data_IF_649711348156
#
_entry.id   IF_649711348156
#
_cell.length_a   1.000
_cell.length_b   1.000
_cell.length_c   1.000
_cell.angle_alpha   90.00
_cell.angle_beta   90.00
_cell.angle_gamma   90.00
#
_symmetry.space_group_name_H-M   'P 1'
#
loop_
_entity.id
_entity.type
_entity.pdbx_description
1 polymer ?
#
# COMPACT_ATOMS: atom_id res chain seq x y z
N UNK A 1 -17.24 -19.08 -22.01
CA UNK A 1 -17.56 -17.87 -22.92
C UNK A 1 -17.90 -17.09 -22.08
N UNK A 2 -17.73 -15.98 -21.88
CA UNK A 2 -18.15 -14.66 -21.65
C UNK A 2 -17.98 -13.63 -20.66
N UNK A 3 -16.48 -13.09 -21.73
CA UNK A 3 -15.63 -12.28 -20.63
C UNK A 3 -14.67 -11.58 -21.38
N UNK A 4 -15.02 -11.01 -22.86
CA UNK A 4 -14.34 -10.33 -23.35
C UNK A 4 -14.93 -9.34 -24.16
N UNK A 5 -15.59 -8.70 -23.30
CA UNK A 5 -16.39 -8.08 -24.75
C UNK A 5 -16.40 -5.95 -23.75
N UNK A 6 -15.95 -6.18 -22.21
CA UNK A 6 -16.23 -5.15 -21.51
C UNK A 6 -15.05 -3.94 -21.74
N UNK A 7 -14.41 -5.05 -22.09
CA UNK A 7 -12.78 -4.13 -22.18
C UNK A 7 -12.44 -3.41 -23.46
N UNK A 8 -13.20 -3.84 -24.83
CA UNK A 8 -12.77 -3.12 -25.69
C UNK A 8 -13.91 -2.13 -26.19
N UNK A 9 -15.08 -2.01 -25.48
CA UNK A 9 -15.76 -0.96 -25.35
C UNK A 9 -15.06 0.81 -24.54
N UNK A 10 -14.62 0.02 -23.63
CA UNK A 10 -13.94 1.66 -23.04
C UNK A 10 -12.92 2.10 -23.36
N UNK A 11 -12.01 0.99 -24.21
CA UNK A 11 -10.93 1.66 -24.89
C UNK A 11 -11.27 2.55 -25.78
N UNK A 12 -12.50 2.43 -26.86
CA UNK A 12 -13.00 3.37 -28.23
C UNK A 12 -13.69 4.41 -27.18
N UNK A 13 -14.07 4.68 -26.48
CA UNK A 13 -14.77 5.72 -25.75
C UNK A 13 -13.97 6.54 -25.09
N UNK A 14 -12.38 6.57 -24.37
CA UNK A 14 -12.29 7.46 -24.05
C UNK A 14 -11.34 8.46 -24.68
N UNK A 15 -11.12 8.35 -26.12
CA UNK A 15 -11.15 9.21 -26.68
C UNK A 15 -12.21 10.47 -27.44
N UNK A 16 -13.10 9.79 -27.22
CA UNK A 16 -14.31 10.36 -27.64
C UNK A 16 -14.85 11.51 -26.88
N UNK A 17 -14.29 10.92 -25.05
CA UNK A 17 -14.97 11.73 -24.48
C UNK A 17 -14.12 13.30 -24.30
N UNK A 18 -12.79 13.21 -24.42
CA UNK A 18 -11.77 13.73 -24.25
C UNK A 18 -12.17 14.96 -25.45
N UNK A 19 -12.50 14.79 -26.83
CA UNK A 19 -12.78 15.10 -27.76
C UNK A 19 -14.18 15.90 -27.68
N UNK A 20 -15.43 15.25 -27.08
CA UNK A 20 -16.38 16.03 -26.65
C UNK A 20 -16.52 17.21 -25.63
N UNK A 21 -15.47 16.62 -24.51
CA UNK A 21 -15.17 18.04 -23.38
C UNK A 21 -14.41 19.06 -24.29
N UNK A 22 -13.63 18.96 -25.16
CA UNK A 22 -12.66 20.19 -25.86
C UNK A 22 -13.84 20.96 -27.05
N UNK A 23 -15.19 19.73 -27.41
CA UNK A 23 -16.12 20.61 -27.95
C UNK A 23 -17.27 21.58 -27.41
N UNK A 24 -16.97 20.91 -25.47
CA UNK A 24 -17.70 22.19 -25.37
C UNK A 24 -17.46 23.47 -25.05
N UNK A 25 -15.86 22.96 -24.85
CA UNK A 25 -14.92 24.29 -23.94
C UNK A 25 -14.98 25.36 -25.48
N UNK A 26 -14.68 24.86 -26.80
CA UNK A 26 -14.73 25.70 -28.01
C UNK A 26 -15.84 26.18 -28.44
N UNK A 27 -17.26 26.30 -28.13
CA UNK A 27 -18.62 26.50 -27.80
C UNK A 27 -18.79 27.29 -27.01
N UNK A 28 -18.40 27.39 -25.86
CA UNK A 28 -17.86 28.60 -24.72
C UNK A 28 -17.54 29.06 -25.45
N UNK A 29 -16.00 29.52 -25.55
CA UNK A 29 -15.25 30.35 -26.36
C UNK A 29 -16.05 30.96 -27.14
N UNK A 30 -17.10 30.12 -28.31
CA UNK A 30 -17.49 31.14 -29.63
C UNK A 30 -18.48 31.49 -28.99
N UNK A 31 -19.15 31.31 -27.46
CA UNK A 31 -20.72 31.94 -27.39
C UNK A 31 -20.36 33.43 -26.56
N UNK A 32 -20.91 34.52 -26.82
CA UNK A 32 -21.34 35.73 -26.38
C UNK A 32 -21.13 35.83 -24.54
N UNK A 33 -21.90 35.29 -24.40
CA UNK A 33 -22.22 34.50 -22.87
C UNK A 33 -21.67 33.74 -22.19
N UNK A 34 -20.66 33.13 -23.18
CA UNK A 34 -19.73 31.79 -22.44
C UNK A 34 -20.43 30.57 -22.56
N UNK A 35 -19.78 29.60 -21.67
CA UNK A 35 -20.31 28.41 -20.88
C UNK A 35 -21.51 28.55 -20.60
N UNK A 36 -22.47 29.43 -20.16
CA UNK A 36 -23.36 29.43 -19.54
C UNK A 36 -24.88 29.21 -20.70
N UNK A 37 -24.09 29.62 -22.24
CA UNK A 37 -25.34 29.74 -23.26
C UNK A 37 -24.81 28.66 -23.67
N UNK A 38 -24.10 27.44 -23.54
CA UNK A 38 -23.86 26.54 -24.31
C UNK A 38 -25.16 25.45 -23.74
N UNK A 39 -25.73 24.70 -24.45
CA UNK A 39 -26.79 23.89 -24.36
C UNK A 39 -25.88 22.28 -25.16
N UNK A 40 -25.83 21.59 -24.49
CA UNK A 40 -25.24 19.79 -25.22
C UNK A 40 -27.07 18.92 -24.78
N UNK A 41 -27.44 18.20 -25.80
CA UNK A 41 -28.82 17.37 -25.48
C UNK A 41 -28.40 16.31 -24.65
N UNK A 42 -29.01 16.19 -23.32
CA UNK A 42 -27.89 15.48 -22.14
C UNK A 42 -27.08 15.29 -20.78
N UNK A 43 -26.61 16.53 -21.22
CA UNK A 43 -26.15 17.52 -20.46
C UNK A 43 -27.06 18.44 -19.53
N UNK A 44 -26.62 18.11 -18.06
CA UNK A 44 -27.29 19.93 -17.17
C UNK A 44 -26.20 21.01 -17.41
N UNK A 45 -26.41 21.96 -17.02
CA UNK A 45 -25.97 23.12 -16.92
C UNK A 45 -24.67 23.09 -16.56
N UNK A 46 -24.91 22.27 -14.73
CA UNK A 46 -23.55 22.26 -14.52
C UNK A 46 -22.62 21.46 -14.60
N UNK A 47 -22.82 20.20 -15.66
CA UNK A 47 -22.49 18.92 -16.15
C UNK A 47 -21.59 19.59 -17.72
N UNK A 48 -22.26 20.92 -18.54
CA UNK A 48 -21.32 21.19 -19.35
C UNK A 48 -20.18 22.37 -18.63
N UNK A 49 -20.75 23.39 -17.58
CA UNK A 49 -20.06 23.68 -16.89
C UNK A 49 -18.20 22.81 -16.15
N UNK A 50 -19.09 22.23 -15.62
CA UNK A 50 -17.97 20.80 -15.24
C UNK A 50 -16.84 20.47 -16.72
N UNK A 51 -17.42 19.93 -17.42
CA UNK A 51 -16.74 19.66 -19.32
C UNK A 51 -15.69 20.52 -19.38
N UNK A 52 -16.33 22.32 -18.99
CA UNK A 52 -15.58 23.37 -20.07
C UNK A 52 -14.41 23.24 -18.95
N UNK A 53 -14.36 23.45 -17.35
CA UNK A 53 -13.51 23.51 -16.25
C UNK A 53 -12.20 22.59 -16.84
N UNK A 54 -12.64 21.13 -17.22
CA UNK A 54 -11.65 20.32 -17.15
C UNK A 54 -11.42 20.58 -18.85
N UNK A 55 -11.69 20.75 -19.59
CA UNK A 55 -10.98 21.32 -20.80
C UNK A 55 -10.34 22.18 -20.57
N UNK A 56 -10.27 23.23 -20.02
CA UNK A 56 -9.46 24.61 -19.89
C UNK A 56 -8.24 24.48 -18.79
N UNK A 57 -8.65 23.59 -17.90
CA UNK A 57 -7.50 22.58 -17.19
C UNK A 57 -6.35 21.81 -18.01
N UNK A 58 -7.23 20.91 -18.56
CA UNK A 58 -5.65 20.20 -19.51
C UNK A 58 -5.27 21.65 -21.09
N UNK A 59 -5.94 22.32 -21.44
CA UNK A 59 -4.82 23.38 -22.23
C UNK A 59 -4.07 24.29 -21.68
N UNK A 60 -4.55 24.14 -20.38
CA UNK A 60 -3.30 24.80 -19.48
C UNK A 60 -2.11 24.53 -19.48
N UNK A 61 -2.37 23.16 -19.08
CA UNK A 61 -1.09 22.14 -18.66
C UNK A 61 -0.57 21.86 -20.22
N UNK A 62 -1.40 21.58 -20.98
CA UNK A 62 -1.02 21.44 -22.71
C UNK A 62 0.03 22.48 -23.32
N UNK A 63 -0.02 23.61 -22.68
CA UNK A 63 0.50 24.74 -23.27
C UNK A 63 1.80 24.78 -22.72
N UNK A 64 2.25 23.84 -21.39
CA UNK A 64 3.29 23.81 -20.54
C UNK A 64 4.19 22.31 -20.83
N UNK A 65 3.76 22.15 -21.52
CA UNK A 65 4.18 20.51 -21.53
C UNK A 65 6.04 19.88 -22.23
N UNK A 66 6.29 21.37 -22.62
CA UNK A 66 7.65 21.48 -23.04
C UNK A 66 8.57 22.10 -21.65
N UNK A 67 7.95 22.13 -20.76
CA UNK A 67 8.82 22.92 -19.50
C UNK A 67 9.37 21.46 -18.74
N UNK A 68 9.94 21.57 -18.03
CA UNK A 68 10.78 20.94 -17.03
C UNK A 68 9.41 20.29 -16.19
N UNK A 69 9.26 19.00 -15.69
CA UNK A 69 8.28 17.99 -15.34
C UNK A 69 7.67 18.61 -13.95
N UNK A 70 8.50 18.91 -12.90
CA UNK A 70 8.11 19.59 -11.85
C UNK A 70 7.10 21.15 -12.59
N UNK A 71 7.78 21.72 -13.33
CA UNK A 71 6.74 23.00 -13.71
C UNK A 71 5.56 22.61 -14.10
N UNK A 72 5.12 21.36 -14.78
CA UNK A 72 4.03 20.66 -15.82
C UNK A 72 3.37 20.49 -14.44
N UNK A 73 3.71 20.03 -13.11
CA UNK A 73 2.89 19.41 -12.00
C UNK A 73 2.29 20.75 -11.29
N UNK A 74 3.40 21.64 -11.07
CA UNK A 74 2.91 22.91 -10.46
C UNK A 74 1.84 23.45 -11.60
N UNK A 75 1.78 23.17 -12.87
CA UNK A 75 0.86 24.05 -13.79
C UNK A 75 -0.77 23.45 -13.29
N UNK A 76 -0.44 21.60 -13.46
CA UNK A 76 -1.41 20.63 -12.89
C UNK A 76 -2.03 21.41 -11.75
N UNK A 77 -0.85 21.42 -10.79
CA UNK A 77 -2.04 21.97 -9.79
C UNK A 77 -2.95 23.22 -9.24
N UNK A 78 -2.52 24.42 -10.18
CA UNK A 78 -2.96 25.76 -10.52
C UNK A 78 -4.44 25.33 -11.48
N UNK A 79 -3.96 24.62 -12.46
CA UNK A 79 -5.37 24.17 -13.50
C UNK A 79 -6.36 23.80 -12.57
N UNK A 80 -5.70 22.72 -11.56
CA UNK A 80 -7.21 22.28 -10.47
C UNK A 80 -7.37 23.38 -9.90
N UNK A 81 -6.77 23.63 -9.68
CA UNK A 81 -7.40 25.14 -8.11
C UNK A 81 -7.01 24.14 -6.98
N UNK A 82 -5.78 23.38 -6.90
CA UNK A 82 -5.90 22.10 -5.71
C UNK A 82 -4.77 23.53 -4.65
N UNK A 83 -3.87 24.49 -5.03
CA UNK A 83 -3.59 25.75 -4.55
C UNK A 83 -4.42 26.25 -3.42
N UNK A 84 -5.69 26.74 -4.21
CA UNK A 84 -6.40 27.45 -3.90
C UNK A 84 -7.35 26.78 -2.76
N UNK A 85 -7.41 25.46 -3.15
CA UNK A 85 -8.10 24.50 -1.80
C UNK A 85 -7.04 24.45 -0.49
N UNK A 86 -6.18 24.11 -1.03
CA UNK A 86 -5.17 23.87 0.25
C UNK A 86 -5.01 25.04 0.87
N UNK A 87 -4.71 26.02 0.04
CA UNK A 87 -4.61 27.45 1.10
C UNK A 87 -6.21 28.03 1.68
N UNK A 88 -7.29 27.40 1.39
CA UNK A 88 -8.54 27.53 1.93
C UNK A 88 -8.98 26.94 3.23
N UNK A 89 -8.25 25.72 2.96
CA UNK A 89 -8.24 24.50 4.15
C UNK A 89 -7.14 24.61 5.57
N UNK A 90 -7.57 26.08 6.67
CA UNK A 90 -6.67 26.36 7.35
C UNK A 90 -7.08 25.49 8.53
N UNK A 91 -5.41 24.54 8.96
CA UNK A 91 -5.21 23.30 9.62
C UNK A 91 -5.30 22.01 8.55
N UNK A 92 -4.89 22.15 7.97
CA UNK A 92 -4.29 21.01 7.31
C UNK A 92 -3.13 20.74 6.50
N UNK A 93 -2.03 21.00 7.59
CA UNK A 93 -0.83 20.70 7.04
C UNK A 93 -0.21 19.72 6.16
N UNK A 94 -1.17 18.43 6.35
CA UNK A 94 -1.14 17.04 5.39
C UNK A 94 -1.47 17.53 3.76
N UNK A 95 -2.51 18.31 3.62
CA UNK A 95 -2.52 18.39 2.06
C UNK A 95 -1.65 19.17 1.35
N UNK A 96 -1.15 19.90 1.77
CA UNK A 96 0.17 21.03 0.96
C UNK A 96 1.23 19.88 1.36
N UNK A 97 1.39 19.24 2.01
CA UNK A 97 2.64 18.34 2.23
C UNK A 97 2.55 17.02 0.94
N UNK A 98 1.72 16.31 1.28
CA UNK A 98 1.17 15.54 -0.19
C UNK A 98 1.52 16.17 -1.37
N UNK A 99 1.00 17.34 -2.11
CA UNK A 99 1.45 17.73 -2.87
C UNK A 99 3.32 18.34 -3.18
N UNK A 100 3.49 18.88 -1.96
CA UNK A 100 4.88 19.21 -2.15
C UNK A 100 5.70 17.81 -2.25
N UNK A 101 5.33 16.67 -1.62
CA UNK A 101 6.00 15.49 -2.28
C UNK A 101 5.98 15.05 -3.13
N UNK A 102 4.51 14.64 -4.26
CA UNK A 102 4.29 14.91 -5.56
C UNK A 102 5.31 15.55 -6.72
N UNK A 103 5.31 16.77 -6.13
CA UNK A 103 6.99 17.40 -6.48
C UNK A 103 8.04 16.78 -6.39
N UNK A 104 8.58 16.59 -5.59
CA UNK A 104 10.20 16.29 -5.49
C UNK A 104 9.72 14.70 -5.99
N UNK A 105 9.15 13.95 -5.72
CA UNK A 105 9.01 12.79 -7.04
C UNK A 105 9.12 13.37 -8.37
N UNK A 106 8.51 14.26 -8.54
CA UNK A 106 8.86 14.55 -10.09
C UNK A 106 10.08 15.47 -10.60
N UNK A 107 10.89 15.78 -9.59
CA UNK A 107 12.35 16.33 -9.48
C UNK A 107 13.01 15.41 -9.07
N UNK A 108 12.94 14.21 -8.55
CA UNK A 108 13.53 13.08 -8.69
C UNK A 108 13.86 12.02 -9.94
N UNK A 109 12.57 12.10 -10.42
CA UNK A 109 12.60 10.99 -11.42
C UNK A 109 13.38 11.79 -12.58
N UNK A 110 13.31 12.88 -12.73
CA UNK A 110 14.10 14.19 -13.42
C UNK A 110 15.15 13.59 -13.29
N UNK A 111 15.87 13.76 -12.45
CA UNK A 111 17.44 13.62 -12.02
C UNK A 111 17.85 12.11 -12.21
N UNK A 112 16.90 11.04 -11.84
CA UNK A 112 17.67 10.01 -11.84
C UNK A 112 17.04 9.09 -13.20
N UNK A 113 16.37 9.75 -14.24
CA UNK A 113 16.07 9.68 -15.88
C UNK A 113 17.42 10.12 -16.87
N UNK A 114 17.77 9.83 -17.59
CA UNK A 114 18.48 10.14 -19.03
C UNK A 114 17.37 11.20 -19.80
N UNK A 115 16.33 10.75 -19.94
CA UNK A 115 15.49 11.44 -20.95
C UNK A 115 13.96 11.61 -20.08
N UNK A 116 13.76 11.91 -19.05
CA UNK A 116 12.51 12.26 -18.60
C UNK A 116 11.26 13.08 -19.54
N UNK A 117 10.28 11.98 -19.74
CA UNK A 117 9.03 12.41 -20.33
C UNK A 117 7.79 12.58 -19.15
N UNK A 118 6.80 13.09 -19.18
CA UNK A 118 5.84 12.69 -18.66
C UNK A 118 4.53 11.33 -19.02
N UNK A 119 5.02 10.71 -20.18
CA UNK A 119 4.27 9.74 -20.34
C UNK A 119 5.70 8.85 -19.41
N UNK A 120 6.37 8.38 -19.59
CA UNK A 120 7.36 7.75 -18.19
C UNK A 120 7.48 7.96 -16.94
N UNK A 121 6.97 9.60 -16.46
CA UNK A 121 6.48 9.65 -15.33
C UNK A 121 5.22 9.36 -14.88
N UNK A 122 4.00 8.97 -15.66
CA UNK A 122 3.05 8.40 -15.50
C UNK A 122 2.78 7.05 -15.40
N UNK A 123 3.86 6.33 -16.13
CA UNK A 123 3.95 4.74 -15.87
C UNK A 123 4.86 4.49 -14.67
N UNK A 124 5.46 5.25 -14.31
CA UNK A 124 6.72 5.08 -12.94
C UNK A 124 6.12 5.26 -11.67
N UNK A 125 4.58 6.42 -12.00
CA UNK A 125 3.36 6.31 -10.86
C UNK A 125 2.40 4.91 -10.85
N UNK A 126 2.08 4.43 -11.87
CA UNK A 126 1.51 3.15 -12.15
C UNK A 126 2.00 2.18 -11.52
N UNK A 127 3.39 1.70 -11.79
CA UNK A 127 4.25 1.05 -11.59
C UNK A 127 4.44 1.40 -9.64
N UNK A 128 4.44 2.34 -9.21
CA UNK A 128 5.16 2.32 -7.83
C UNK A 128 3.44 2.05 -7.12
N UNK A 129 2.25 2.84 -7.37
CA UNK A 129 1.34 2.40 -7.58
C UNK A 129 1.00 0.48 -6.90
N UNK A 130 1.36 -0.07 -8.01
CA UNK A 130 0.73 -1.53 -8.42
C UNK A 130 2.06 -2.49 -7.46
N UNK A 131 3.11 -2.00 -7.34
CA UNK A 131 3.76 -2.80 -6.92
C UNK A 131 4.85 -2.43 -5.54
N UNK A 132 4.62 -1.18 -5.23
CA UNK A 132 5.33 -0.60 -4.17
C UNK A 132 4.04 0.14 -2.87
N UNK A 133 3.13 0.03 -3.27
CA UNK A 133 1.75 0.23 -2.21
C UNK A 133 1.24 2.09 -2.76
N UNK A 134 2.30 2.43 -3.72
CA UNK A 134 2.47 3.90 -3.79
C UNK A 134 3.71 4.73 -3.69
N UNK A 135 3.65 5.88 -3.59
CA UNK A 135 4.52 6.74 -3.20
C UNK A 135 4.52 6.82 -1.26
N UNK A 136 5.68 6.57 -0.95
CA UNK A 136 6.02 7.11 0.46
C UNK A 136 5.25 8.13 0.93
N UNK A 137 4.50 7.64 1.77
CA UNK A 137 3.80 9.46 2.59
C UNK A 137 5.02 10.44 3.00
N UNK A 138 4.75 11.45 3.19
CA UNK A 138 5.21 12.57 3.94
C UNK A 138 5.48 12.46 5.13
N UNK A 139 6.89 12.54 5.48
CA UNK A 139 7.04 12.88 6.88
C UNK A 139 6.42 14.17 7.94
N UNK A 140 5.68 13.64 8.50
CA UNK A 140 5.01 14.37 8.93
C UNK A 140 5.13 14.41 10.91
N UNK A 141 5.63 15.58 10.96
CA UNK A 141 6.14 15.88 12.85
C UNK A 141 4.59 15.78 13.84
N UNK A 142 4.81 14.91 14.47
CA UNK A 142 3.57 14.68 15.56
C UNK A 142 3.65 15.86 16.06
N UNK A 143 2.00 16.69 15.94
CA UNK A 143 1.64 17.60 16.30
C UNK A 143 1.19 17.55 18.10
N UNK A 144 1.70 17.82 19.00
CA UNK A 144 1.58 18.26 20.55
C UNK A 144 -0.17 17.45 20.69
N UNK A 145 0.10 16.22 21.41
CA UNK A 145 -1.41 15.66 21.55
C UNK A 145 -2.28 14.98 20.60
N UNK A 146 -1.66 14.84 19.41
CA UNK A 146 -2.32 13.75 18.30
C UNK A 146 -1.77 12.56 18.49
N UNK A 147 -3.12 11.54 18.97
CA UNK A 147 -2.60 10.40 18.11
C UNK A 147 -1.69 9.77 17.35
N UNK A 148 -0.39 8.90 17.21
CA UNK A 148 0.30 9.11 16.16
C UNK A 148 -0.36 7.33 15.34
N UNK A 149 -0.28 7.39 14.24
CA UNK A 149 -0.91 5.91 13.92
C UNK A 149 0.79 5.99 12.82
N UNK A 150 1.09 4.36 13.00
CA UNK A 150 2.52 4.52 12.07
C UNK A 150 2.73 2.92 12.17
N UNK A 151 3.65 2.59 11.23
CA UNK A 151 3.83 1.17 11.83
C UNK A 151 5.21 0.51 12.47
N UNK A 152 4.50 -0.68 12.91
CA UNK A 152 6.04 -0.99 14.04
C UNK A 152 7.57 -0.73 13.11
N UNK A 153 7.76 -0.88 12.28
CA UNK A 153 9.06 -0.44 11.35
C UNK A 153 9.35 0.98 11.49
N UNK A 154 8.80 2.08 11.57
CA UNK A 154 8.42 3.42 11.96
C UNK A 154 9.14 4.03 13.31
N UNK A 155 8.31 2.77 14.26
CA UNK A 155 8.19 2.84 15.25
C UNK A 155 9.86 2.57 15.94
N UNK A 156 10.68 2.42 14.99
CA UNK A 156 11.62 1.33 15.71
C UNK A 156 12.65 2.64 16.33
N UNK A 157 13.03 2.99 18.00
CA UNK A 157 14.02 4.34 18.28
C UNK A 157 12.87 5.34 18.83
N UNK A 158 11.53 5.01 18.14
CA UNK A 158 10.85 6.18 19.29
C UNK A 158 10.07 5.35 20.63
N UNK A 159 9.77 6.48 21.56
CA UNK A 159 8.98 5.53 22.34
C UNK A 159 7.78 6.77 22.76
N UNK A 160 6.71 6.05 23.59
CA UNK A 160 5.36 7.02 23.80
C UNK A 160 4.96 6.63 25.12
N UNK A 161 4.42 7.45 25.76
CA UNK A 161 3.94 7.00 27.57
C UNK A 161 2.76 6.03 27.17
N UNK A 162 1.78 5.58 26.30
CA UNK A 162 0.82 4.97 25.91
C UNK A 162 0.92 4.19 24.48
N UNK A 163 0.92 2.93 24.69
CA UNK A 163 1.20 2.16 23.03
C UNK A 163 0.04 1.47 23.07
N UNK A 164 -0.90 1.30 22.10
CA UNK A 164 -1.50 0.71 21.62
C UNK A 164 -1.39 -0.29 19.92
N UNK A 165 -1.64 -1.76 20.00
CA UNK A 165 -1.29 -2.75 19.06
C UNK A 165 -1.99 -3.08 19.07
N UNK A 166 -2.75 -2.75 17.79
CA UNK A 166 -3.89 -3.73 17.49
C UNK A 166 -3.62 -4.99 17.07
N UNK A 167 -4.70 -5.84 15.99
CA UNK A 167 -4.58 -6.71 15.54
C UNK A 167 -3.83 -8.21 16.03
N UNK A 168 -3.86 -8.11 17.18
CA UNK A 168 -3.04 -9.13 17.82
C UNK A 168 -3.85 -10.36 17.77
N UNK A 169 -4.14 -10.94 16.34
CA UNK A 169 -5.22 -12.17 16.18
C UNK A 169 -3.73 -13.08 15.44
N UNK A 170 -3.91 -14.55 15.57
CA UNK A 170 -3.17 -15.16 14.62
C UNK A 170 -3.53 -15.44 13.27
N UNK A 171 -2.08 -15.22 12.60
CA UNK A 171 -2.06 -14.59 11.13
C UNK A 171 -2.41 -13.35 10.21
N UNK A 172 -2.32 -12.28 11.54
CA UNK A 172 -2.01 -11.28 11.42
C UNK A 172 -1.38 -10.48 12.15
N UNK A 173 -0.93 -10.52 13.62
CA UNK A 173 0.30 -10.51 14.08
C UNK A 173 0.77 -11.77 15.41
N UNK A 174 1.28 -13.04 15.16
CA UNK A 174 2.42 -13.02 13.98
C UNK A 174 1.89 -13.07 12.58
N UNK A 175 2.06 -12.24 11.64
CA UNK A 175 1.79 -12.77 10.03
C UNK A 175 3.24 -13.92 9.45
N UNK A 176 1.89 -14.83 8.79
CA UNK A 176 2.58 -15.97 7.85
C UNK A 176 1.52 -16.68 7.12
N UNK A 177 2.11 -17.31 6.03
CA UNK A 177 1.71 -17.86 4.89
C UNK A 177 0.11 -18.72 5.18
N UNK A 178 0.88 -19.63 5.90
CA UNK A 178 0.20 -20.97 6.21
C UNK A 178 0.32 -21.75 7.81
N UNK A 179 -0.52 -22.26 8.74
CA UNK A 179 -0.36 -22.87 9.93
C UNK A 179 -0.64 -24.53 9.15
N UNK A 180 0.63 -24.89 9.78
CA UNK A 180 0.22 -26.82 9.82
C UNK A 180 -0.96 -27.51 10.88
N UNK A 181 -1.92 -27.70 10.25
CA UNK A 181 -3.12 -27.94 10.86
C UNK A 181 -2.59 -28.67 12.30
N UNK A 182 -3.56 -28.15 13.34
CA UNK A 182 -3.50 -29.07 14.24
C UNK A 182 -2.65 -28.55 15.80
N UNK A 183 -1.29 -27.76 15.27
CA UNK A 183 -0.31 -27.61 16.30
C UNK A 183 0.10 -26.46 16.17
N UNK A 184 -0.37 -25.18 15.23
CA UNK A 184 -0.25 -24.26 15.43
C UNK A 184 1.75 -23.89 14.92
N UNK A 185 2.00 -24.90 14.37
CA UNK A 185 3.62 -25.24 12.91
C UNK A 185 3.25 -23.93 12.87
N UNK A 186 4.42 -23.43 11.88
CA UNK A 186 4.14 -22.58 10.84
C UNK A 186 4.76 -23.00 9.29
N UNK A 187 4.30 -22.93 8.53
CA UNK A 187 4.97 -23.49 6.99
C UNK A 187 5.16 -22.30 6.03
N UNK A 188 6.35 -22.00 5.84
CA UNK A 188 5.91 -20.76 4.71
C UNK A 188 7.02 -21.54 3.12
N UNK A 189 6.43 -21.00 1.66
CA UNK A 189 6.69 -21.39 0.85
C UNK A 189 8.35 -20.74 0.07
N UNK A 190 8.53 -19.52 0.56
CA UNK A 190 9.44 -18.60 0.43
C UNK A 190 9.67 -18.01 -1.23
N UNK A 191 10.99 -18.20 -1.27
CA UNK A 191 11.53 -18.14 -2.52
C UNK A 191 10.61 -19.33 -3.93
N UNK A 192 10.59 -20.42 -3.31
CA UNK A 192 9.65 -21.37 -4.11
C UNK A 192 8.15 -21.29 -4.18
N UNK A 193 7.60 -19.98 -3.44
CA UNK A 193 5.75 -19.96 -3.58
C UNK A 193 6.08 -18.63 -4.77
N UNK A 194 6.63 -18.22 -5.31
CA UNK A 194 7.19 -16.29 -5.48
C UNK A 194 8.13 -16.01 -6.99
N UNK A 195 7.84 -16.17 -7.75
CA UNK A 195 9.02 -15.48 -8.83
C UNK A 195 9.18 -14.79 -8.44
N UNK A 196 9.01 -13.75 -7.82
CA UNK A 196 9.72 -12.04 -7.32
C UNK A 196 10.37 -11.92 -6.51
N UNK A 197 10.60 -13.31 -5.63
CA UNK A 197 11.52 -13.54 -4.34
C UNK A 197 13.11 -14.25 -4.85
N UNK A 198 13.58 -13.42 -4.95
CA UNK A 198 15.29 -13.92 -4.91
C UNK A 198 15.67 -15.40 -4.51
N UNK A 199 15.83 -16.13 -5.55
CA UNK A 199 16.36 -17.79 -4.45
C UNK A 199 17.40 -17.38 -3.53
N UNK A 200 17.06 -18.25 -2.18
CA UNK A 200 17.46 -17.95 -1.09
C UNK A 200 19.55 -18.18 -1.20
N UNK A 201 19.72 -19.17 -1.90
CA UNK A 201 20.82 -19.98 -2.14
C UNK A 201 22.15 -18.42 -2.57
N UNK A 202 21.52 -18.01 -3.22
CA UNK A 202 22.26 -17.11 -4.17
C UNK A 202 22.08 -15.24 -3.70
N UNK A 203 21.48 -15.53 -2.65
CA UNK A 203 21.39 -13.80 -1.61
C UNK A 203 22.87 -14.44 -0.82
N UNK A 204 22.64 -12.79 -0.24
CA UNK A 204 24.48 -12.53 0.49
C UNK A 204 23.98 -12.90 1.92
N UNK A 205 22.83 -13.37 2.79
CA UNK A 205 22.64 -13.92 3.52
C UNK A 205 22.05 -14.88 3.96
N UNK A 206 22.64 -16.11 2.66
CA UNK A 206 22.02 -17.60 2.45
C UNK A 206 22.65 -18.34 3.78
N UNK A 207 23.87 -17.78 4.44
CA UNK A 207 24.00 -18.49 5.79
C UNK A 207 23.48 -18.75 6.91
N UNK A 208 22.47 -17.45 6.74
CA UNK A 208 21.48 -17.27 7.46
C UNK A 208 19.74 -17.64 7.83
N UNK A 209 19.85 -18.25 6.23
CA UNK A 209 18.57 -18.65 6.00
C UNK A 209 18.11 -20.23 6.32
N UNK A 210 17.62 -20.97 6.19
CA UNK A 210 17.20 -22.45 6.28
C UNK A 210 17.95 -23.10 5.02
N UNK A 211 18.66 -23.71 4.67
CA UNK A 211 19.29 -24.51 3.48
C UNK A 211 18.06 -25.36 2.94
N UNK A 212 18.25 -25.41 1.69
CA UNK A 212 17.08 -26.62 1.07
C UNK A 212 18.30 -27.45 0.08
N UNK A 213 18.66 -28.42 0.78
CA UNK A 213 19.61 -29.53 0.65
C UNK A 213 18.47 -30.52 -0.69
N UNK A 214 18.80 -30.72 -1.72
CA UNK A 214 18.53 -31.80 -2.51
C UNK A 214 19.44 -32.73 -2.75
N UNK A 215 20.50 -32.40 -2.04
CA UNK A 215 21.76 -33.01 -2.16
C UNK A 215 21.91 -34.96 -1.68
N UNK A 216 21.05 -35.45 -0.94
CA UNK A 216 21.19 -36.70 -0.60
C UNK A 216 19.93 -37.24 -1.11
N UNK A 217 19.23 -37.01 -2.34
CA UNK A 217 18.59 -37.39 -2.90
C UNK A 217 19.06 -38.17 -4.13
N UNK A 218 19.20 -39.41 -4.35
CA UNK A 218 19.81 -40.18 -5.36
C UNK A 218 19.29 -39.54 -6.64
N UNK A 219 19.52 -38.76 -7.33
CA UNK A 219 18.78 -38.84 -9.12
C UNK A 219 18.32 -39.65 -9.82
N UNK A 220 19.36 -41.04 -9.50
CA UNK A 220 18.72 -42.14 -9.96
C UNK A 220 17.16 -42.73 -9.44
N UNK A 221 17.10 -42.35 -8.52
CA UNK A 221 15.86 -42.86 -7.22
C UNK A 221 15.13 -41.83 -7.16
N UNK A 222 14.13 -41.50 -7.89
CA UNK A 222 13.18 -40.55 -7.83
C UNK A 222 11.94 -41.17 -7.02
N UNK A 223 12.20 -40.80 -5.57
CA UNK A 223 11.76 -41.02 -4.30
C UNK A 223 10.55 -39.61 -4.18
N UNK A 224 8.90 -39.82 -4.59
CA UNK A 224 8.58 -38.76 -4.59
C UNK A 224 7.88 -38.70 -3.07
N UNK A 225 7.74 -39.56 -2.46
CA UNK A 225 7.57 -39.23 -0.99
C UNK A 225 8.88 -38.92 -0.08
N UNK A 226 9.76 -38.97 -0.27
CA UNK A 226 10.85 -38.34 0.18
C UNK A 226 11.41 -36.90 -0.10
N UNK A 227 11.27 -36.88 -1.50
CA UNK A 227 10.64 -35.11 -1.63
C UNK A 227 9.84 -34.51 -1.18
N UNK A 228 8.73 -34.60 -0.87
CA UNK A 228 7.52 -34.24 -0.48
C UNK A 228 8.12 -33.85 1.04
N UNK A 229 8.20 -34.64 1.80
CA UNK A 229 9.04 -34.98 3.29
C UNK A 229 9.98 -33.48 3.09
N UNK A 230 11.00 -33.94 2.27
CA UNK A 230 12.08 -32.97 2.69
C UNK A 230 11.44 -31.57 2.10
N UNK A 231 10.34 -31.00 1.31
CA UNK A 231 10.19 -29.78 1.30
C UNK A 231 9.03 -29.47 2.39
N UNK A 232 8.69 -30.55 2.67
CA UNK A 232 7.44 -30.34 4.26
C UNK A 232 8.26 -29.17 5.63
N UNK A 233 9.69 -30.21 5.82
CA UNK A 233 10.39 -29.72 6.62
C UNK A 233 11.62 -28.61 5.90
N UNK A 234 11.59 -28.64 4.66
CA UNK A 234 11.78 -27.20 4.78
C UNK A 234 10.89 -25.73 5.03
N UNK A 235 9.63 -25.59 4.28
CA UNK A 235 8.93 -24.87 4.61
C UNK A 235 8.30 -24.77 6.08
N UNK A 236 8.38 -25.82 6.95
CA UNK A 236 8.92 -25.85 8.64
C UNK A 236 9.66 -24.95 8.85
N UNK A 237 10.97 -25.10 8.01
CA UNK A 237 12.06 -24.36 8.96
C UNK A 237 12.17 -22.74 8.45
N UNK A 238 11.01 -22.70 7.79
CA UNK A 238 11.03 -21.39 6.87
C UNK A 238 9.99 -20.55 7.93
N UNK A 239 9.03 -21.36 8.43
CA UNK A 239 7.89 -20.92 8.72
C UNK A 239 8.54 -20.17 10.40
N UNK A 240 9.47 -21.47 10.74
CA UNK A 240 10.00 -21.14 12.04
C UNK A 240 11.13 -19.77 12.60
N UNK A 241 11.56 -19.66 11.25
CA UNK A 241 12.21 -18.58 10.76
C UNK A 241 11.26 -17.62 11.05
N UNK A 242 10.69 -17.36 10.26
CA UNK A 242 9.25 -16.24 10.15
C UNK A 242 8.68 -15.86 11.05
N UNK A 243 8.59 -16.68 12.26
CA UNK A 243 7.89 -16.52 13.50
C UNK A 243 9.34 -15.88 14.49
N UNK A 244 10.58 -16.27 14.15
CA UNK A 244 11.28 -15.57 14.84
C UNK A 244 11.38 -13.93 14.58
N UNK A 245 11.18 -13.52 13.47
CA UNK A 245 11.50 -12.35 12.91
C UNK A 245 10.20 -11.78 13.53
N UNK A 246 9.17 -12.08 13.05
CA UNK A 246 7.63 -11.43 14.00
C UNK A 246 7.57 -11.41 15.17
N UNK A 247 8.86 -12.62 16.10
CA UNK A 247 8.87 -12.12 17.54
C UNK A 247 9.94 -10.78 17.89
N UNK A 248 10.69 -10.70 17.26
CA UNK A 248 11.50 -9.88 17.12
C UNK A 248 10.54 -8.50 16.68
N UNK A 249 9.80 -8.59 15.92
CA UNK A 249 8.82 -6.84 15.59
C UNK A 249 7.71 -7.02 16.84
N UNK A 250 7.59 -8.33 17.26
CA UNK A 250 6.62 -7.63 18.90
C UNK A 250 7.38 -7.27 19.76
N UNK A 251 8.43 -7.63 19.85
CA UNK A 251 9.61 -7.24 21.38
C UNK A 251 9.66 -5.09 20.67
N UNK A 252 10.01 -5.20 19.26
CA UNK A 252 10.19 -3.75 19.09
C UNK A 252 8.78 -3.25 19.15
N UNK A 253 7.59 -3.51 19.28
CA UNK A 253 6.28 -3.04 19.54
C UNK A 253 6.31 -2.92 20.54
N UNK A 254 6.27 -4.27 21.32
CA UNK A 254 5.92 -4.13 22.85
C UNK A 254 6.55 -2.92 23.84
N UNK A 255 8.03 -2.69 23.23
CA UNK A 255 9.23 -2.22 24.26
C UNK A 255 8.95 -0.04 24.09
N UNK A 256 8.02 -0.41 23.14
CA UNK A 256 8.22 1.09 22.43
C UNK A 256 6.89 1.82 23.85
N UNK A 257 6.24 1.36 24.53
CA UNK A 257 5.73 1.99 25.44
C UNK A 257 6.35 2.21 26.53
N UNK A 258 6.88 3.33 27.77
CA UNK A 258 7.39 3.66 28.58
C UNK A 258 6.27 3.31 29.77
N UNK A 259 5.05 3.76 29.79
CA UNK A 259 3.73 3.23 30.89
C UNK A 259 2.82 2.20 30.95
N UNK A 260 2.06 2.61 29.61
CA UNK A 260 1.07 1.41 29.35
C UNK A 260 1.16 1.20 27.89
N UNK A 261 0.91 -0.45 28.00
CA UNK A 261 0.44 -1.45 26.78
C UNK A 261 -0.57 -1.61 26.46
N UNK A 262 -1.32 -1.36 25.37
CA UNK A 262 -2.37 -2.02 25.11
C UNK A 262 -2.47 -3.08 24.22
N UNK A 263 -2.80 -4.12 24.29
CA UNK A 263 -3.09 -5.02 22.98
C UNK A 263 -4.17 -5.58 22.86
N UNK A 264 -5.12 -5.48 21.59
CA UNK A 264 -6.04 -5.72 21.43
C UNK A 264 -6.05 -6.51 19.61
N UNK A 265 -6.93 -7.97 19.90
CA UNK A 265 -7.15 -8.50 18.92
C UNK A 265 -8.74 -8.75 18.46
N UNK A 266 -9.34 -9.34 17.77
CA UNK A 266 -10.68 -8.86 17.21
C UNK A 266 -11.33 -10.76 16.88
N UNK A 267 -11.97 -11.73 17.74
CA UNK A 267 -12.62 -12.28 17.52
C UNK A 267 -13.25 -12.74 15.94
N UNK A 268 -14.14 -11.99 15.54
CA UNK A 268 -15.08 -11.57 14.32
C UNK A 268 -14.42 -10.55 13.59
N UNK A 269 -14.26 -10.59 11.87
CA UNK A 269 -13.60 -9.72 11.23
C UNK A 269 -14.65 -9.43 10.25
N UNK A 270 -15.10 -8.42 9.57
CA UNK A 270 -16.09 -8.15 8.55
C UNK A 270 -15.41 -9.02 7.33
N UNK A 271 -14.69 -9.46 6.89
CA UNK A 271 -13.51 -10.36 5.89
C UNK A 271 -13.60 -11.73 6.57
N UNK A 272 -13.28 -12.16 7.35
CA UNK A 272 -13.35 -13.75 7.87
C UNK A 272 -14.52 -14.08 8.04
N UNK A 273 -14.72 -15.67 7.17
CA UNK A 273 -15.41 -16.28 7.58
C UNK A 273 -15.72 -17.18 8.81
N UNK A 274 -14.65 -16.82 9.63
CA UNK A 274 -14.41 -18.26 10.84
C UNK A 274 -13.95 -16.92 12.10
N UNK A 275 -14.35 -17.47 12.77
CA UNK A 275 -13.35 -16.50 14.27
C UNK A 275 -12.15 -16.41 14.10
N UNK A 276 -11.67 -15.42 14.62
CA UNK A 276 -9.84 -15.20 14.61
C UNK A 276 -9.58 -15.99 15.98
N UNK A 277 -8.27 -16.53 16.16
CA UNK A 277 -7.82 -16.59 17.24
C UNK A 277 -6.85 -15.89 17.57
N UNK A 278 -6.45 -15.89 19.12
CA UNK A 278 -5.51 -14.73 19.60
C UNK A 278 -4.15 -14.96 19.56
N UNK A 279 -3.65 -14.08 18.83
CA UNK A 279 -2.19 -14.37 18.67
C UNK A 279 -1.28 -15.04 19.84
N UNK A 280 -0.53 -15.80 19.21
CA UNK A 280 0.05 -16.83 20.01
C UNK A 280 1.26 -16.17 21.24
N UNK A 281 1.74 -14.83 20.74
CA UNK A 281 1.85 -13.88 21.66
C UNK A 281 1.29 -12.85 22.23
N UNK A 282 0.32 -12.94 22.25
CA UNK A 282 -0.79 -12.49 23.19
C UNK A 282 -1.15 -13.74 24.18
N UNK A 283 -1.61 -15.25 24.26
CA UNK A 283 -1.42 -16.43 24.39
C UNK A 283 0.04 -16.27 25.31
N UNK A 284 0.84 -16.22 25.29
CA UNK A 284 2.02 -16.47 25.83
C UNK A 284 2.52 -15.68 26.82
N UNK A 285 1.27 -14.54 26.76
CA UNK A 285 2.01 -13.48 28.03
C UNK A 285 0.73 -13.45 29.05
N UNK A 286 -0.40 -14.37 28.65
CA UNK A 286 -2.06 -14.53 29.10
C UNK A 286 -1.09 -15.68 30.14
N UNK A 287 -0.71 -16.96 29.46
CA UNK A 287 -0.59 -18.30 30.05
C UNK A 287 0.81 -18.00 31.07
N UNK A 288 1.33 -16.84 31.01
CA UNK A 288 2.74 -16.52 31.65
C UNK A 288 2.42 -15.53 32.83
N UNK A 289 0.91 -14.87 32.87
CA UNK A 289 -0.09 -14.47 34.29
C UNK A 289 0.88 -12.90 34.21
N UNK A 290 1.58 -12.45 32.64
CA UNK A 290 2.33 -10.87 32.57
C UNK A 290 0.94 -9.84 32.21
N UNK A 291 -0.20 -10.36 31.72
CA UNK A 291 -1.48 -9.04 31.84
C UNK A 291 -1.83 -8.86 32.81
N UNK A 292 -2.19 -7.53 32.90
CA UNK A 292 -2.84 -6.67 34.30
C UNK A 292 -4.03 -7.96 34.91
N UNK A 293 -4.28 -7.62 35.72
CA UNK A 293 -5.57 -8.07 36.94
C UNK A 293 -6.33 -7.40 36.21
N UNK A 294 -6.42 -6.46 35.09
CA UNK A 294 -7.54 -5.46 34.50
C UNK A 294 -7.90 -5.67 33.61
N UNK A 295 -7.11 -6.50 32.74
CA UNK A 295 -7.26 -7.25 31.45
C UNK A 295 -8.72 -7.52 31.13
N UNK A 296 -9.87 -6.59 30.08
CA UNK A 296 -10.90 -7.00 30.14
C UNK A 296 -11.15 -7.78 28.81
N UNK A 297 -11.95 -8.93 28.67
CA UNK A 297 -12.38 -9.42 27.29
C UNK A 297 -11.58 -10.85 26.82
N UNK A 298 -10.36 -11.33 27.59
CA UNK A 298 -10.21 -12.54 27.47
C UNK A 298 -11.30 -13.27 27.04
N UNK A 299 -11.01 -14.04 25.73
CA UNK A 299 -12.27 -15.65 25.80
C UNK A 299 -11.13 -16.58 25.39
N UNK A 300 -11.71 -17.73 26.14
CA UNK A 300 -10.78 -18.99 25.85
C UNK A 300 -11.70 -19.75 24.62
N UNK A 301 -10.81 -20.32 23.97
CA UNK A 301 -11.17 -20.75 22.62
C UNK A 301 -10.38 -22.53 23.06
#
# INVERSE_FOLDING_TARGET
GAGRSADAQDEEAAPLLAEAIEEIARRADAAPGGVNEVTIPGLTSAGVRAADRVARAVRRVRAVLALPLAEVVIAAEQALGLDVELAARVGNPLGRRAVDRFREAAEQFTAEMESPTLAGFLDWLEAAEEHEDGMEAPHVEPEPGAVQLLTIHAAKGLEWDVVAVPGMDEQVFPSYTSAVKDDLRVAETGWMGSTSTFPFPLRADAGDLPPFTVGDLDPAVTDKPLLTETMSAYKEALGRQSLREERRLAYVAFTRARHELLLTGSHLSKTASKPRRPSRFLTELHRRDLLSPYAEGWVDF
#
